data_IF_230325574095
#
_entry.id   IF_230325574095
#
_cell.length_a   1.000
_cell.length_b   1.000
_cell.length_c   1.000
_cell.angle_alpha   90.00
_cell.angle_beta   90.00
_cell.angle_gamma   90.00
#
_symmetry.space_group_name_H-M   'P 1'
#
loop_
_entity.id
_entity.type
_entity.pdbx_description
1 polymer ?
#
# COMPACT_ATOMS: atom_id res chain seq x y z
N UNK A 1 -5.78 -16.15 -15.05
CA UNK A 1 -4.84 -15.29 -14.88
C UNK A 1 -3.66 -15.17 -15.70
N UNK A 2 -4.12 -14.66 -16.63
CA UNK A 2 -2.87 -14.18 -17.93
C UNK A 2 -1.58 -13.78 -17.49
N UNK A 3 -0.63 -14.62 -17.43
CA UNK A 3 0.70 -14.70 -16.73
C UNK A 3 1.56 -13.51 -17.89
N UNK A 4 1.54 -12.72 -18.15
CA UNK A 4 2.20 -11.96 -19.09
C UNK A 4 3.66 -11.93 -18.99
N UNK A 5 4.76 -13.06 -19.75
CA UNK A 5 6.01 -13.31 -19.81
C UNK A 5 6.61 -12.01 -19.96
N UNK A 6 7.25 -11.56 -18.67
CA UNK A 6 8.55 -10.10 -18.81
C UNK A 6 9.36 -10.99 -19.14
N UNK A 7 9.55 -11.33 -20.73
CA UNK A 7 10.96 -11.31 -20.63
C UNK A 7 12.08 -10.37 -20.33
N UNK A 8 13.08 -10.24 -19.48
CA UNK A 8 14.51 -9.53 -19.19
C UNK A 8 15.13 -9.02 -20.28
N UNK A 9 14.55 -8.53 -21.64
CA UNK A 9 15.45 -7.51 -22.84
C UNK A 9 15.80 -6.38 -22.41
N UNK A 10 16.09 -5.97 -20.82
CA UNK A 10 16.38 -4.76 -21.14
C UNK A 10 17.90 -4.77 -19.67
N UNK A 11 19.03 -4.70 -20.75
CA UNK A 11 20.35 -4.31 -19.45
C UNK A 11 19.62 -2.76 -18.64
N UNK A 12 19.86 -2.93 -17.51
CA UNK A 12 19.52 -1.84 -16.54
C UNK A 12 20.71 -0.39 -16.89
N UNK A 13 20.25 0.43 -18.16
CA UNK A 13 21.31 1.31 -17.86
C UNK A 13 20.81 2.29 -16.48
N UNK A 14 22.29 2.45 -16.11
CA UNK A 14 22.12 3.91 -14.85
C UNK A 14 22.77 4.79 -15.67
N UNK A 15 21.29 6.06 -16.19
CA UNK A 15 21.29 6.97 -16.49
C UNK A 15 21.24 8.23 -15.58
N UNK A 16 22.10 8.86 -14.70
CA UNK A 16 22.49 10.04 -14.22
C UNK A 16 21.59 11.14 -14.63
N UNK A 17 21.40 11.36 -16.27
CA UNK A 17 21.22 12.77 -16.13
C UNK A 17 19.84 12.61 -15.94
N UNK A 18 18.82 11.53 -16.55
CA UNK A 18 17.85 11.32 -16.67
C UNK A 18 17.26 11.20 -14.79
N UNK A 19 18.04 10.50 -14.26
CA UNK A 19 17.23 10.37 -12.54
C UNK A 19 17.58 11.82 -12.49
N UNK A 20 18.19 13.08 -12.40
CA UNK A 20 18.04 13.64 -11.94
C UNK A 20 17.42 14.80 -12.80
N UNK A 21 17.30 14.40 -13.86
CA UNK A 21 16.12 15.59 -14.59
C UNK A 21 14.33 15.25 -13.96
N UNK A 22 13.80 13.96 -13.35
CA UNK A 22 12.80 13.43 -12.78
C UNK A 22 12.60 14.38 -11.45
N UNK A 23 11.10 14.30 -11.02
CA UNK A 23 10.79 15.06 -9.81
C UNK A 23 11.34 14.36 -8.40
N UNK A 24 12.14 14.66 -7.99
CA UNK A 24 12.51 13.77 -6.34
C UNK A 24 11.07 13.42 -5.68
N UNK A 25 10.10 14.58 -5.81
CA UNK A 25 9.25 14.23 -5.07
C UNK A 25 8.04 13.39 -5.81
N UNK A 26 7.59 12.20 -5.59
CA UNK A 26 5.97 11.46 -6.11
C UNK A 26 5.23 10.96 -5.48
N UNK A 27 3.85 10.90 -5.98
CA UNK A 27 3.36 10.24 -4.92
C UNK A 27 3.25 8.76 -4.35
N UNK A 28 3.36 8.26 -3.48
CA UNK A 28 4.11 6.88 -3.57
C UNK A 28 2.63 6.06 -3.53
N UNK A 29 2.63 5.47 -4.67
CA UNK A 29 1.80 4.85 -5.04
C UNK A 29 2.06 3.05 -4.75
N UNK A 30 1.39 3.00 -3.48
CA UNK A 30 0.70 2.08 -2.69
C UNK A 30 -0.08 1.32 -2.91
N UNK A 31 -1.10 1.49 -3.26
CA UNK A 31 -2.51 1.09 -4.15
C UNK A 31 -3.02 2.06 -5.07
N UNK A 32 -3.96 1.44 -5.95
CA UNK A 32 -5.11 1.91 -6.76
C UNK A 32 -6.29 1.92 -6.92
N UNK A 33 -7.14 3.24 -6.51
CA UNK A 33 -6.92 4.29 -6.26
C UNK A 33 -6.36 4.42 -4.91
N UNK A 34 -5.41 5.42 -4.67
CA UNK A 34 -4.44 6.50 -3.88
C UNK A 34 -5.46 6.34 -2.77
N UNK A 35 -4.91 6.56 -1.94
CA UNK A 35 -5.60 6.69 -0.35
C UNK A 35 -6.24 8.44 -0.11
N UNK A 36 -5.81 9.19 -0.76
CA UNK A 36 -6.51 10.74 -0.85
C UNK A 36 -7.60 10.34 -1.77
N UNK A 37 -8.37 9.23 -2.23
CA UNK A 37 -9.46 8.77 -2.66
C UNK A 37 -10.64 8.64 -1.62
N UNK A 38 -10.30 8.50 -0.35
CA UNK A 38 -11.12 8.23 0.60
C UNK A 38 -11.38 9.21 0.77
N UNK A 39 -13.04 8.80 1.25
CA UNK A 39 -14.15 9.82 1.83
C UNK A 39 -15.05 9.12 2.61
N UNK A 40 -15.71 9.99 3.16
CA UNK A 40 -16.33 9.31 4.65
C UNK A 40 -17.98 8.69 3.88
N UNK A 41 -18.29 9.14 2.41
CA UNK A 41 -19.73 8.30 2.01
C UNK A 41 -19.67 7.13 1.82
N UNK A 42 -18.91 6.02 2.23
CA UNK A 42 -18.37 4.85 2.07
C UNK A 42 -18.90 4.36 3.55
N UNK A 43 -19.52 3.56 3.42
CA UNK A 43 -20.97 2.71 4.52
C UNK A 43 -20.24 1.52 5.26
N UNK A 44 -21.27 1.19 6.10
CA UNK A 44 -21.13 -0.20 6.73
C UNK A 44 -22.05 -1.11 5.56
N UNK A 45 -23.06 -0.83 4.18
CA UNK A 45 -23.92 -1.30 3.64
C UNK A 45 -22.49 -1.52 2.69
N UNK A 46 -22.06 -0.75 1.84
CA UNK A 46 -21.21 -0.75 1.02
C UNK A 46 -20.41 -1.97 1.09
N UNK A 47 -19.78 -2.01 2.53
CA UNK A 47 -18.37 -2.49 3.00
C UNK A 47 -19.07 -4.34 3.06
N UNK A 48 -20.22 -4.83 3.51
CA UNK A 48 -20.42 -6.29 3.17
C UNK A 48 -21.21 -6.32 2.13
N UNK A 49 -21.69 -5.18 1.47
CA UNK A 49 -21.92 -5.72 -0.04
C UNK A 49 -20.70 -6.28 -1.14
N UNK A 50 -19.84 -5.48 -0.76
CA UNK A 50 -18.24 -5.61 -1.49
C UNK A 50 -17.74 -7.27 -1.11
N UNK A 51 -18.00 -7.16 0.72
CA UNK A 51 -17.33 -8.35 1.02
C UNK A 51 -18.27 -9.70 0.35
N UNK A 52 -19.44 -9.78 0.33
CA UNK A 52 -20.51 -10.69 -0.39
C UNK A 52 -19.89 -11.19 -1.34
N UNK A 53 -19.94 -9.85 -2.22
CA UNK A 53 -19.63 -9.99 -3.53
C UNK A 53 -18.20 -10.61 -4.26
N UNK A 54 -17.31 -10.38 -2.80
CA UNK A 54 -15.61 -10.81 -3.07
C UNK A 54 -15.58 -12.32 -2.71
N UNK A 55 -16.41 -12.97 -2.01
CA UNK A 55 -16.37 -14.21 -1.07
C UNK A 55 -17.20 -15.34 -1.63
N UNK A 56 -18.28 -14.95 -2.53
CA UNK A 56 -19.54 -15.52 -3.11
C UNK A 56 -18.82 -15.96 -4.18
N UNK A 57 -18.44 -17.70 -4.14
CA UNK A 57 -17.87 -18.06 -5.56
C UNK A 57 -16.70 -18.27 -5.59
N UNK A 58 -16.06 -17.46 -4.78
CA UNK A 58 -14.32 -17.42 -5.06
C UNK A 58 -13.65 -18.38 -4.01
N UNK A 59 -12.72 -19.33 -3.82
CA UNK A 59 -12.33 -20.11 -3.81
C UNK A 59 -10.86 -19.49 -3.12
N UNK A 60 -10.79 -17.69 -3.07
CA UNK A 60 -9.68 -17.35 -2.57
C UNK A 60 -9.23 -17.16 -1.60
N UNK A 61 -7.72 -17.53 -1.02
CA UNK A 61 -7.20 -17.57 0.21
C UNK A 61 -7.60 -15.88 0.73
N UNK A 62 -8.18 -16.01 2.19
CA UNK A 62 -8.26 -14.98 2.70
C UNK A 62 -6.88 -14.28 3.73
N UNK A 63 -6.17 -13.02 3.60
CA UNK A 63 -5.22 -12.67 4.20
C UNK A 63 -5.55 -11.70 4.97
N UNK A 64 -5.09 -11.77 6.06
CA UNK A 64 -5.64 -11.19 7.83
C UNK A 64 -4.24 -9.79 7.91
N UNK A 65 -4.95 -9.22 8.17
CA UNK A 65 -3.53 -7.81 8.15
C UNK A 65 -3.93 -6.95 9.70
N UNK A 66 -3.24 -7.18 10.78
CA UNK A 66 -3.01 -6.43 12.13
C UNK A 66 -2.26 -5.82 12.00
N UNK A 67 -3.25 -4.53 12.73
CA UNK A 67 -1.94 -3.42 12.84
C UNK A 67 -1.34 -3.03 14.49
N UNK A 68 -0.46 -3.47 14.59
CA UNK A 68 0.16 -3.40 15.91
C UNK A 68 1.15 -2.00 15.99
N UNK A 69 0.22 -1.14 16.48
CA UNK A 69 0.90 0.17 16.42
C UNK A 69 1.89 0.74 17.91
N UNK A 70 2.51 -0.16 18.43
CA UNK A 70 3.44 0.66 19.64
C UNK A 70 4.97 0.11 19.47
N UNK A 71 5.39 1.73 19.58
CA UNK A 71 7.12 1.70 20.03
C UNK A 71 7.18 1.80 21.26
N UNK A 72 8.50 1.17 21.38
CA UNK A 72 9.00 1.57 23.26
C UNK A 72 10.12 2.74 22.64
N UNK A 73 10.93 3.00 21.62
CA UNK A 73 11.59 3.95 20.92
C UNK A 73 10.93 4.75 20.26
N UNK A 74 11.61 6.25 20.44
CA UNK A 74 11.86 7.13 19.12
C UNK A 74 12.50 7.33 18.32
N UNK A 75 12.40 6.65 16.41
CA UNK A 75 12.77 6.83 16.11
C UNK A 75 12.14 8.22 14.79
N UNK A 76 13.21 9.09 14.79
CA UNK A 76 12.83 10.73 14.22
C UNK A 76 12.66 10.46 12.87
N UNK A 77 13.30 9.41 12.15
CA UNK A 77 12.31 8.76 10.46
C UNK A 77 10.91 8.55 10.07
N UNK A 78 10.98 8.24 11.64
CA UNK A 78 9.56 6.93 11.30
C UNK A 78 8.25 7.89 10.82
N UNK A 79 7.70 7.51 9.75
CA UNK A 79 6.73 8.19 9.30
C UNK A 79 5.39 7.30 9.86
N UNK A 80 5.44 6.36 10.15
CA UNK A 80 3.92 5.05 10.68
C UNK A 80 3.00 6.04 11.15
N UNK A 81 2.20 4.74 11.07
CA UNK A 81 1.10 4.95 12.57
C UNK A 81 1.45 3.92 13.24
N UNK A 82 1.68 5.09 14.55
CA UNK A 82 2.44 4.57 15.14
C UNK A 82 2.06 5.40 16.70
N UNK A 83 2.27 4.66 17.95
CA UNK A 83 2.22 5.12 19.50
C UNK A 83 3.46 4.85 19.94
N UNK A 84 3.98 6.01 21.06
CA UNK A 84 5.10 5.44 21.59
C UNK A 84 4.48 5.13 22.94
N UNK A 85 5.08 4.38 23.36
CA UNK A 85 4.18 3.41 24.72
C UNK A 85 5.90 3.77 25.77
N UNK A 86 6.18 4.29 25.47
CA UNK A 86 7.66 4.34 27.06
C UNK A 86 7.04 3.93 28.32
N UNK A 87 7.74 3.53 29.31
CA UNK A 87 7.28 3.36 30.69
C UNK A 87 7.43 4.39 31.24
N UNK A 88 6.51 4.56 32.00
CA UNK A 88 6.73 5.57 32.92
C UNK A 88 7.45 5.37 33.88
#
# INVERSE_FOLDING_TARGET
>A
MKTLPITPTQDFIFDRELIASLPANGPRYTSYPTADRFHDGFRQTEYIQVLDNTLNGNEKAVSLYVHIPFCNVICYYCGCNKVITKDT
#
